data_IF_442976985727
#
_entry.id   IF_442976985727
#
_cell.length_a   1.000
_cell.length_b   1.000
_cell.length_c   1.000
_cell.angle_alpha   90.00
_cell.angle_beta   90.00
_cell.angle_gamma   90.00
#
_symmetry.space_group_name_H-M   'P 1'
#
loop_
_entity.id
_entity.type
_entity.pdbx_description
1 polymer ?
#
# COMPACT_ATOMS: atom_id res chain seq x y z
N UNK A 1 -16.64 -18.96 -14.24
CA UNK A 1 -15.81 -19.10 -13.50
C UNK A 1 -15.97 -18.15 -12.63
N UNK A 2 -16.57 -18.27 -11.40
CA UNK A 2 -16.36 -17.11 -10.40
C UNK A 2 -15.19 -17.07 -9.24
N UNK A 3 -14.35 -16.43 -9.74
CA UNK A 3 -12.84 -16.30 -8.93
C UNK A 3 -13.12 -15.67 -7.87
N UNK A 4 -12.92 -16.64 -6.27
CA UNK A 4 -12.45 -15.90 -5.55
C UNK A 4 -11.31 -14.84 -5.27
N UNK A 5 -12.17 -13.75 -4.65
CA UNK A 5 -10.82 -12.60 -4.53
C UNK A 5 -10.76 -12.47 -2.79
N UNK A 6 -9.36 -12.51 -2.20
CA UNK A 6 -9.00 -12.57 -0.68
C UNK A 6 -9.09 -11.66 -0.21
N UNK A 7 -9.09 -9.99 -0.81
CA UNK A 7 -9.21 -9.16 -0.38
C UNK A 7 -10.13 -8.88 0.71
N UNK A 8 -11.30 -9.43 1.04
CA UNK A 8 -11.69 -9.08 2.18
C UNK A 8 -11.83 -10.07 3.34
N UNK A 9 -11.10 -11.20 2.80
CA UNK A 9 -10.27 -12.60 3.79
C UNK A 9 -9.26 -11.51 4.36
N UNK A 10 -8.00 -11.50 3.64
CA UNK A 10 -7.10 -10.73 4.30
C UNK A 10 -7.08 -9.38 5.39
N UNK A 11 -8.23 -8.66 4.46
CA UNK A 11 -8.76 -7.46 5.77
C UNK A 11 -8.78 -7.47 6.70
N UNK A 12 -9.85 -8.69 7.06
CA UNK A 12 -10.68 -8.63 7.98
C UNK A 12 -9.39 -9.79 9.16
N UNK A 13 -8.52 -10.56 8.26
CA UNK A 13 -7.21 -10.95 9.08
C UNK A 13 -6.05 -10.07 9.61
N UNK A 14 -5.98 -9.41 8.80
CA UNK A 14 -4.95 -7.81 9.00
C UNK A 14 -5.64 -7.13 10.32
N UNK A 15 -6.97 -6.75 10.60
CA UNK A 15 -7.58 -6.34 11.28
C UNK A 15 -7.64 -7.20 13.12
N UNK A 16 -7.86 -8.20 12.84
CA UNK A 16 -7.64 -8.99 13.78
C UNK A 16 -6.18 -9.18 14.57
N UNK A 17 -5.32 -9.13 14.08
CA UNK A 17 -3.84 -9.20 14.17
C UNK A 17 -3.58 -7.72 14.57
N UNK A 18 -3.93 -7.11 13.88
CA UNK A 18 -3.42 -5.43 14.10
C UNK A 18 -4.44 -4.12 14.33
N UNK A 19 -4.17 -3.40 15.10
CA UNK A 19 -4.82 -2.55 15.68
C UNK A 19 -5.11 -1.15 14.90
N UNK A 20 -5.59 -1.59 13.67
CA UNK A 20 -5.93 -0.45 12.46
C UNK A 20 -7.21 -0.57 11.98
N UNK A 21 -7.27 0.85 11.81
CA UNK A 21 -8.91 1.32 11.79
C UNK A 21 -8.91 0.94 10.12
N UNK A 22 -9.81 0.45 9.68
CA UNK A 22 -10.60 -0.02 8.45
C UNK A 22 -10.19 0.88 7.76
N UNK A 23 -10.36 2.31 7.75
CA UNK A 23 -10.19 3.21 6.59
C UNK A 23 -8.18 2.55 6.57
N UNK A 24 -7.51 2.49 7.58
CA UNK A 24 -5.74 1.92 7.07
C UNK A 24 -5.95 1.25 6.33
N UNK A 25 -6.50 -0.25 6.58
CA UNK A 25 -5.83 -1.37 5.84
C UNK A 25 -6.78 -1.25 4.61
N UNK A 26 -7.83 -0.54 4.42
CA UNK A 26 -8.11 -0.23 2.45
C UNK A 26 -7.42 0.79 2.14
N UNK A 27 -6.69 1.39 2.66
CA UNK A 27 -5.71 2.84 1.90
C UNK A 27 -3.92 2.05 1.54
N UNK A 28 -4.25 0.84 2.34
CA UNK A 28 -2.14 0.45 2.53
C UNK A 28 -1.88 0.33 0.79
N UNK A 29 -0.67 0.65 0.65
CA UNK A 29 -0.04 0.61 -0.75
C UNK A 29 0.63 -0.77 -0.82
N UNK A 30 0.17 -1.33 -2.37
CA UNK A 30 1.26 -2.55 -2.47
C UNK A 30 2.75 -2.63 -2.52
N UNK A 31 2.53 -1.14 -2.80
CA UNK A 31 4.45 -1.67 -3.26
C UNK A 31 4.59 -1.87 -4.60
N UNK A 32 3.74 -1.56 -5.60
CA UNK A 32 3.95 -2.42 -6.88
C UNK A 32 4.74 -1.29 -7.41
N UNK A 33 4.81 -0.03 -7.76
CA UNK A 33 5.52 1.23 -7.78
C UNK A 33 6.65 1.47 -6.72
N UNK A 34 7.15 0.80 -5.98
CA UNK A 34 8.20 1.35 -4.96
C UNK A 34 9.68 0.45 -5.92
N UNK A 35 11.11 1.13 -6.18
CA UNK A 35 12.04 0.82 -6.21
C UNK A 35 12.04 -0.88 -5.35
N UNK A 36 12.04 -1.10 -4.23
CA UNK A 36 12.30 -2.37 -3.97
C UNK A 36 11.02 -2.91 -3.11
N UNK A 37 10.96 -4.46 -3.29
CA UNK A 37 9.95 -5.28 -3.22
C UNK A 37 10.78 -6.29 -2.47
N UNK A 38 9.60 -6.38 -1.17
CA UNK A 38 9.77 -7.77 -0.20
C UNK A 38 9.04 -8.99 -0.96
N UNK A 39 9.86 -9.65 -0.92
CA UNK A 39 9.39 -11.11 -1.73
C UNK A 39 9.89 -12.34 -0.96
N UNK A 40 9.32 -13.58 -0.38
CA UNK A 40 9.74 -14.49 -0.15
C UNK A 40 10.56 -14.40 0.84
N UNK A 41 10.38 -13.12 1.80
CA UNK A 41 11.30 -13.00 3.36
C UNK A 41 12.74 -12.34 2.68
N UNK A 42 12.73 -11.86 1.55
CA UNK A 42 13.89 -10.99 0.71
C UNK A 42 13.34 -9.94 0.45
N UNK A 43 14.44 -9.13 0.31
CA UNK A 43 14.49 -7.34 -0.58
C UNK A 43 15.28 -7.46 -1.77
N UNK A 44 14.45 -7.55 -2.69
CA UNK A 44 14.86 -7.75 -4.32
C UNK A 44 14.63 -6.44 -5.26
N UNK A 45 15.47 -5.75 -6.56
CA UNK A 45 15.06 -5.04 -6.85
C UNK A 45 13.04 -5.36 -7.83
N UNK A 46 12.83 -4.14 -7.61
CA UNK A 46 11.18 -4.36 -7.89
C UNK A 46 11.31 -3.92 -9.51
N UNK A 47 10.93 -5.28 -10.38
CA UNK A 47 11.23 -5.42 -12.30
C UNK A 47 9.45 -5.12 -12.40
N UNK A 48 8.70 -4.79 -11.54
CA UNK A 48 7.11 -4.29 -12.07
C UNK A 48 7.50 -3.30 -12.73
N UNK A 49 6.17 -3.50 -14.26
CA UNK A 49 6.38 -2.16 -14.85
C UNK A 49 6.09 -0.85 -14.32
N UNK A 50 5.11 -1.08 -13.14
CA UNK A 50 4.97 0.19 -12.71
C UNK A 50 5.98 0.81 -12.24
N UNK A 51 7.40 0.24 -10.97
CA UNK A 51 8.33 0.56 -10.68
C UNK A 51 9.28 1.35 -11.77
N UNK A 52 9.33 0.32 -13.34
CA UNK A 52 9.93 1.02 -14.40
C UNK A 52 9.61 2.50 -14.52
N UNK A 53 8.25 2.43 -14.86
CA UNK A 53 7.41 4.18 -15.35
C UNK A 53 7.88 4.93 -14.25
N UNK A 54 7.38 5.32 -12.87
CA UNK A 54 7.26 5.68 -11.85
C UNK A 54 8.68 5.79 -11.27
N UNK A 55 9.88 5.21 -11.76
CA UNK A 55 11.26 5.57 -11.60
C UNK A 55 11.48 7.04 -12.22
N UNK A 56 11.07 7.76 -12.77
CA UNK A 56 11.12 8.45 -13.42
C UNK A 56 10.76 9.95 -12.82
N UNK A 57 9.39 9.55 -12.02
CA UNK A 57 8.81 10.49 -12.02
C UNK A 57 9.16 10.68 -9.87
N UNK A 58 9.78 9.52 -9.62
CA UNK A 58 10.13 9.43 -8.46
C UNK A 58 11.72 9.45 -7.91
N UNK A 59 12.43 9.97 -8.83
CA UNK A 59 13.74 10.10 -8.46
C UNK A 59 13.91 10.96 -7.23
N UNK A 60 13.16 11.67 -7.28
CA UNK A 60 13.55 12.25 -5.98
C UNK A 60 12.78 11.46 -4.47
N UNK A 61 12.34 10.66 -4.74
CA UNK A 61 11.57 9.92 -3.37
C UNK A 61 12.28 8.87 -3.18
N UNK A 62 13.45 8.75 -2.23
CA UNK A 62 14.24 7.54 -2.00
C UNK A 62 13.28 6.41 -1.31
N UNK A 63 12.02 6.82 -0.53
CA UNK A 63 11.13 6.43 0.25
C UNK A 63 10.40 5.34 -0.45
N UNK A 64 10.30 4.40 -0.47
CA UNK A 64 9.33 3.75 -0.44
C UNK A 64 7.98 3.75 -0.02
N UNK A 65 6.41 3.65 -0.58
CA UNK A 65 4.94 3.63 0.11
C UNK A 65 4.40 2.60 -0.05
N UNK A 66 5.05 1.46 -0.41
CA UNK A 66 4.34 0.46 -0.38
C UNK A 66 4.03 -0.35 1.57
N UNK A 67 3.64 -0.72 2.09
CA UNK A 67 3.36 -1.71 3.08
C UNK A 67 4.49 -2.69 3.91
N UNK A 68 5.21 -2.91 2.77
CA UNK A 68 6.32 -3.45 3.53
C UNK A 68 7.16 -2.45 3.35
N UNK A 69 8.49 -1.95 4.40
CA UNK A 69 9.32 -1.40 4.71
C UNK A 69 10.57 -2.09 5.42
N UNK A 70 11.55 -1.56 4.36
CA UNK A 70 12.68 -2.16 5.04
C UNK A 70 13.61 -1.56 5.91
N UNK A 71 13.33 -1.78 7.40
CA UNK A 71 14.34 -1.06 8.50
C UNK A 71 15.63 -1.78 8.25
N UNK A 72 16.93 -1.09 8.19
CA UNK A 72 18.35 -1.35 8.61
C UNK A 72 18.43 -1.12 9.45
N UNK A 73 18.97 -1.45 10.39
CA UNK A 73 19.56 -1.41 12.11
C UNK A 73 21.03 -2.03 12.07
N UNK A 74 21.66 -1.86 12.57
CA UNK A 74 23.29 -1.59 12.38
C UNK A 74 23.91 -3.30 12.40
N UNK A 75 23.27 -4.02 12.67
CA UNK A 75 23.15 -5.39 12.61
C UNK A 75 22.19 -6.54 11.99
N UNK A 76 20.89 -5.87 11.61
CA UNK A 76 19.95 -6.73 10.80
C UNK A 76 18.87 -5.63 10.31
N UNK A 77 18.68 -6.71 8.90
CA UNK A 77 17.27 -6.13 7.77
C UNK A 77 16.46 -6.92 8.30
N UNK A 78 15.33 -6.13 8.82
CA UNK A 78 14.29 -6.47 9.32
C UNK A 78 13.32 -5.76 8.39
N UNK A 79 12.33 -6.39 8.07
CA UNK A 79 11.21 -5.88 7.14
C UNK A 79 9.90 -5.99 8.49
N UNK A 80 9.58 -4.17 8.05
CA UNK A 80 8.49 -3.77 9.01
C UNK A 80 7.07 -3.20 8.32
N UNK A 81 5.80 -2.71 8.96
CA UNK A 81 4.89 -2.95 7.77
C UNK A 81 5.03 -0.98 8.40
N UNK A 82 4.69 -0.56 7.06
CA UNK A 82 4.40 0.99 6.67
C UNK A 82 3.13 1.00 6.42
N UNK A 83 1.74 1.96 7.28
CA UNK A 83 1.02 2.70 6.98
C UNK A 83 0.92 3.80 6.98
N UNK A 84 0.63 4.05 5.52
CA UNK A 84 0.60 5.78 4.88
C UNK A 84 -0.29 6.42 5.24
N UNK A 85 -1.12 6.31 6.20
CA UNK A 85 -2.37 7.21 6.82
C UNK A 85 -2.38 7.39 8.07
N UNK A 86 -1.74 8.33 8.65
CA UNK A 86 -2.74 8.21 10.27
C UNK A 86 -3.18 9.66 10.59
N UNK A 87 -4.45 9.39 10.87
CA UNK A 87 -5.84 10.91 10.88
C UNK A 87 -5.69 11.56 10.96
N UNK A 88 -5.39 12.27 12.39
CA UNK A 88 -5.09 13.32 13.01
C UNK A 88 -3.52 14.02 12.99
N UNK A 89 -2.89 12.85 13.39
CA UNK A 89 -1.26 13.20 13.02
C UNK A 89 -0.63 13.07 11.96
N UNK A 90 -1.42 12.78 11.05
CA UNK A 90 -0.94 13.54 9.74
C UNK A 90 -1.27 14.72 8.97
N UNK A 91 -2.50 15.86 9.95
CA UNK A 91 -2.76 16.82 9.11
C UNK A 91 -1.85 18.12 8.21
N UNK A 92 -0.74 18.14 9.68
CA UNK A 92 0.47 18.93 9.13
C UNK A 92 1.43 19.09 8.49
N UNK A 93 1.07 17.23 8.04
CA UNK A 93 2.32 16.55 7.47
C UNK A 93 2.08 16.75 5.90
N UNK A 94 3.16 17.00 4.96
CA UNK A 94 3.14 17.03 3.55
C UNK A 94 3.08 15.69 2.92
N UNK A 95 2.63 15.37 2.07
CA UNK A 95 2.19 14.28 1.17
C UNK A 95 3.55 13.20 1.72
N UNK A 96 4.49 13.23 1.18
CA UNK A 96 5.55 12.08 1.42
C UNK A 96 5.54 11.62 3.34
N UNK A 97 6.01 12.78 3.85
CA UNK A 97 6.10 12.51 5.19
C UNK A 97 4.63 12.00 6.52
N UNK A 98 3.38 11.59 5.49
CA UNK A 98 2.58 11.27 5.83
C UNK A 98 2.65 9.24 6.08
N UNK A 99 2.24 9.24 6.92
CA UNK A 99 1.83 7.66 7.74
C UNK A 99 2.97 7.26 9.28
N UNK A 100 3.05 5.94 9.29
CA UNK A 100 4.00 5.69 10.18
C UNK A 100 4.54 4.34 10.14
N UNK A 101 5.96 3.76 10.63
CA UNK A 101 6.12 2.48 10.73
C UNK A 101 5.50 1.64 11.55
N UNK A 102 5.30 0.70 11.80
CA UNK A 102 4.59 -0.37 12.68
C UNK A 102 6.12 -1.61 13.04
N UNK A 103 7.08 -1.03 14.05
CA UNK A 103 8.17 -1.38 13.66
C UNK A 103 8.92 -2.85 14.04
N UNK A 104 7.69 -3.72 14.18
CA UNK A 104 7.87 -4.65 14.73
C UNK A 104 7.01 -6.00 14.17
N UNK A 105 7.48 -7.08 13.58
CA UNK A 105 7.77 -8.27 12.56
C UNK A 105 6.48 -8.94 12.90
N UNK A 106 5.33 -9.46 12.28
CA UNK A 106 4.56 -10.07 12.27
C UNK A 106 4.51 -11.19 10.57
N UNK A 107 5.26 -11.93 11.02
CA UNK A 107 5.48 -13.41 9.62
C UNK A 107 4.18 -13.45 8.67
N UNK A 108 3.20 -14.48 9.40
CA UNK A 108 1.80 -14.23 9.15
C UNK A 108 1.11 -13.10 8.62
N UNK A 109 1.03 -11.68 9.22
CA UNK A 109 0.66 -10.95 8.58
C UNK A 109 1.59 -10.39 7.18
N UNK A 110 2.77 -10.53 7.07
CA UNK A 110 3.73 -10.08 5.70
C UNK A 110 3.21 -10.94 4.74
N UNK A 111 3.54 -12.51 5.23
CA UNK A 111 2.77 -13.75 4.25
C UNK A 111 1.08 -13.46 3.50
N UNK A 112 0.46 -12.79 4.41
CA UNK A 112 -0.92 -12.54 3.75
C UNK A 112 -1.08 -11.52 3.29
N UNK A 113 -0.12 -10.45 3.08
CA UNK A 113 -0.26 -9.10 2.84
C UNK A 113 0.46 -9.38 1.07
N UNK A 114 1.41 -10.06 1.18
CA UNK A 114 2.43 -10.33 0.12
C UNK A 114 1.71 -11.49 -0.89
N UNK A 115 1.00 -12.65 -0.58
CA UNK A 115 -0.09 -13.37 -0.80
C UNK A 115 -0.85 -12.61 -2.04
N UNK A 116 -1.74 -11.74 -1.38
CA UNK A 116 -3.39 -10.79 -1.82
C UNK A 116 -2.32 -9.58 -2.54
N UNK A 117 -0.57 -9.44 -2.58
CA UNK A 117 -0.61 -8.46 -3.45
C UNK A 117 0.01 -8.91 -4.86
N UNK A 118 0.52 -10.01 -4.50
CA UNK A 118 0.91 -11.11 -5.79
C UNK A 118 -0.33 -11.87 -6.49
N UNK A 119 -1.51 -11.78 -5.71
CA UNK A 119 -2.89 -12.17 -6.54
C UNK A 119 -3.67 -10.68 -7.15
N UNK A 120 -3.41 -9.65 -6.44
CA UNK A 120 -3.63 -8.81 -7.01
C UNK A 120 -2.53 -8.17 -8.44
N UNK A 121 -1.86 -8.50 -8.60
CA UNK A 121 -0.74 -8.15 -9.60
C UNK A 121 -1.37 -9.11 -10.72
N UNK A 122 -1.25 -10.71 -10.49
CA UNK A 122 -1.47 -11.50 -11.45
C UNK A 122 -3.21 -11.33 -11.97
N UNK A 123 -4.43 -11.10 -11.16
CA UNK A 123 -5.92 -11.21 -11.39
C UNK A 123 -6.29 -9.95 -11.45
N UNK A 124 -5.87 -8.72 -10.54
CA UNK A 124 -6.68 -7.73 -10.84
C UNK A 124 -5.44 -6.34 -11.31
N UNK A 125 -4.33 -6.16 -12.27
CA UNK A 125 -3.60 -5.13 -12.57
C UNK A 125 -4.22 -4.12 -12.29
N UNK A 126 -3.39 -3.12 -12.38
CA UNK A 126 -3.40 -1.71 -12.53
C UNK A 126 -2.07 -1.47 -13.76
N UNK A 127 -3.00 -0.02 -14.58
CA UNK A 127 -1.62 0.62 -15.24
C UNK A 127 -0.83 1.79 -14.70
N UNK A 128 -1.44 2.11 -13.74
CA UNK A 128 -0.77 3.52 -13.16
C UNK A 128 -1.06 3.53 -11.67
N UNK A 129 -0.02 4.16 -10.39
CA UNK A 129 -0.84 4.15 -9.33
C UNK A 129 -2.03 5.20 -9.80
N UNK A 130 -3.25 5.11 -8.22
CA UNK A 130 -4.24 5.51 -8.58
C UNK A 130 -4.17 7.12 -7.69
N UNK A 131 -4.41 8.41 -8.32
CA UNK A 131 -4.65 9.59 -7.19
C UNK A 131 -6.09 9.55 -6.78
N UNK A 132 -5.67 10.17 -4.84
CA UNK A 132 -6.36 10.26 -4.10
C UNK A 132 -7.46 11.03 -4.73
N UNK A 133 -7.38 12.12 -5.69
CA UNK A 133 -8.73 13.12 -6.06
C UNK A 133 -9.50 12.14 -7.05
N UNK A 134 -9.24 11.17 -7.45
CA UNK A 134 -9.93 10.61 -8.56
C UNK A 134 -10.95 9.35 -7.71
N UNK A 135 -10.64 8.91 -6.07
CA UNK A 135 -11.87 8.05 -5.34
C UNK A 135 -12.60 8.32 -5.33
N UNK A 136 -14.07 7.94 -5.25
CA UNK A 136 -15.62 8.52 -5.36
C UNK A 136 -15.54 8.68 -3.32
N UNK A 137 -15.98 10.32 -3.08
CA UNK A 137 -16.03 10.26 -1.78
C UNK A 137 -16.65 9.45 -1.09
N UNK A 138 -17.68 8.46 -1.00
CA UNK A 138 -17.85 7.27 -0.30
C UNK A 138 -16.75 6.64 0.07
N UNK A 139 -15.67 6.65 -0.66
CA UNK A 139 -14.62 5.79 -0.23
C UNK A 139 -13.67 6.29 0.51
N UNK A 140 -13.33 7.85 0.81
CA UNK A 140 -12.79 8.98 1.35
C UNK A 140 -13.13 8.69 2.77
N UNK A 141 -14.59 8.82 3.07
CA UNK A 141 -14.91 9.27 3.96
C UNK A 141 -14.63 10.83 4.36
N UNK A 142 -15.32 11.29 5.04
CA UNK A 142 -15.86 13.30 4.80
C UNK A 142 -14.39 13.64 5.94
N UNK A 143 -13.26 12.86 5.97
CA UNK A 143 -12.44 13.22 6.69
C UNK A 143 -11.01 14.08 6.19
N UNK A 144 -11.11 14.22 4.85
CA UNK A 144 -10.18 14.39 4.16
C UNK A 144 -10.65 15.87 2.94
N UNK A 145 -9.94 17.24 3.17
CA UNK A 145 -10.10 18.62 2.36
C UNK A 145 -9.23 18.11 0.78
N UNK A 146 -9.88 18.28 -0.10
CA UNK A 146 -9.81 18.99 -1.32
C UNK A 146 -8.26 18.70 -1.39
N UNK A 147 -7.93 19.61 -0.70
CA UNK A 147 -6.36 20.04 -0.91
C UNK A 147 -5.24 18.86 -0.41
N UNK A 148 -5.69 18.51 1.10
CA UNK A 148 -4.93 17.27 1.81
C UNK A 148 -5.00 15.71 0.53
N UNK A 149 -6.22 15.73 -0.35
CA UNK A 149 -6.45 14.72 -1.41
C UNK A 149 -5.43 14.37 -2.50
N UNK A 150 -4.60 16.23 -2.76
CA UNK A 150 -3.96 16.57 -4.16
C UNK A 150 -2.41 16.29 -3.69
N UNK A 151 -2.39 16.79 -2.10
CA UNK A 151 -1.09 16.77 -1.52
C UNK A 151 -0.43 14.93 -1.60
N UNK A 152 -1.67 13.86 -1.70
CA UNK A 152 -1.19 12.99 -0.90
C UNK A 152 -0.50 12.05 -2.56
N UNK A 153 0.53 11.41 -2.17
CA UNK A 153 1.28 10.59 -2.77
C UNK A 153 0.46 9.41 -3.87
N UNK A 154 0.43 9.53 -5.15
CA UNK A 154 -0.28 8.06 -5.71
C UNK A 154 -0.19 6.69 -5.36
N UNK A 155 -0.91 6.15 -4.91
CA UNK A 155 -0.89 5.17 -4.38
C UNK A 155 -1.57 3.70 -5.19
N UNK A 156 -0.83 3.17 -5.04
CA UNK A 156 -0.84 1.08 -5.49
C UNK A 156 -1.99 0.49 -4.71
N UNK A 157 -2.85 0.88 -4.54
CA UNK A 157 -4.17 0.25 -3.34
C UNK A 157 -3.95 -0.96 -3.54
N UNK A 158 -3.77 -1.77 -2.21
CA UNK A 158 -3.78 -3.31 -1.75
C UNK A 158 -4.95 -3.77 -1.88
N UNK A 159 -5.71 -3.27 -1.10
CA UNK A 159 -7.44 -3.73 -0.89
C UNK A 159 -8.20 -3.45 -2.39
N UNK A 160 -7.99 -3.20 -3.55
CA UNK A 160 -8.84 -2.59 -4.57
C UNK A 160 -9.86 -4.69 -5.10
N UNK A 161 -10.81 -3.88 -5.17
CA UNK A 161 -11.44 -4.37 -6.14
C UNK A 161 -11.46 -4.38 -7.43
N UNK A 162 -11.50 -5.86 -7.91
CA UNK A 162 -11.80 -5.49 -9.48
C UNK A 162 -12.71 -5.16 -10.07
N UNK A 163 -12.40 -4.82 -10.88
CA UNK A 163 -13.54 -3.61 -11.82
C UNK A 163 -14.38 -4.61 -12.40
N UNK A 164 -15.91 -4.65 -12.15
CA UNK A 164 -16.68 -5.42 -12.83
C UNK A 164 -17.04 -4.56 -13.60
N UNK A 165 -16.66 -5.14 -14.76
CA UNK A 165 -17.69 -4.23 -16.15
C UNK A 165 -18.71 -4.92 -16.40
N UNK A 166 -19.61 -4.10 -15.88
CA UNK A 166 -21.02 -4.82 -16.50
C UNK A 166 -21.07 -4.40 -17.92
N UNK A 167 -21.03 -5.13 -18.78
CA UNK A 167 -21.56 -5.52 -19.72
C UNK A 167 -23.00 -5.18 -19.92
#
# INVERSE_FOLDING_TARGET
LEMWCPANAVALYIKLELPLRTSQVRWLDSGEADLWRYENGNWILNTHHLALVTKIERANYSIGRGVFRKVSDLQNNSTSLFINTNKTADVYKDGMSKGYTIPWQHERVLKWLEALRNWQEKYNPIDRPTRWTELKRKNLGDLKSEQQLKEMPPTCFLFRNRAVELS
#
